data_IF_091969445768
#
_entry.id   IF_091969445768
#
_cell.length_a   1.000
_cell.length_b   1.000
_cell.length_c   1.000
_cell.angle_alpha   90.00
_cell.angle_beta   90.00
_cell.angle_gamma   90.00
#
_symmetry.space_group_name_H-M   'P 1'
#
loop_
_entity.id
_entity.type
_entity.pdbx_description
1 polymer ?
#
# COMPACT_ATOMS: atom_id res chain seq x y z
N UNK A 1 9.90 -1.38 -20.69
CA UNK A 1 9.70 -0.52 -21.97
C UNK A 1 9.84 0.79 -21.39
N UNK A 2 10.77 1.29 -22.70
CA UNK A 2 11.32 3.35 -22.07
C UNK A 2 9.62 3.76 -22.90
N UNK A 3 8.95 4.32 -21.76
CA UNK A 3 8.06 5.05 -22.03
C UNK A 3 8.83 6.52 -21.79
N UNK A 4 8.74 6.84 -23.41
CA UNK A 4 8.82 8.33 -23.57
C UNK A 4 7.88 9.35 -23.66
N UNK A 5 7.92 10.16 -22.60
CA UNK A 5 7.16 11.34 -22.83
C UNK A 5 7.36 13.25 -22.97
N UNK A 6 6.58 12.84 -23.95
CA UNK A 6 6.43 14.64 -24.62
C UNK A 6 6.00 15.58 -24.30
N UNK A 7 6.52 16.03 -23.40
CA UNK A 7 6.32 17.20 -22.34
C UNK A 7 6.77 18.80 -22.89
N UNK A 8 6.20 19.60 -22.95
CA UNK A 8 6.22 21.19 -23.23
C UNK A 8 6.08 21.41 -21.65
N UNK A 9 6.93 21.60 -20.97
CA UNK A 9 7.11 22.45 -19.81
C UNK A 9 6.78 24.17 -19.55
N UNK A 10 6.57 25.02 -18.72
CA UNK A 10 6.13 26.12 -18.49
C UNK A 10 8.03 26.94 -18.98
N UNK A 11 7.98 27.91 -19.86
CA UNK A 11 9.23 28.74 -19.86
C UNK A 11 9.86 28.65 -18.91
N UNK A 12 9.48 29.48 -17.39
CA UNK A 12 9.74 29.62 -16.27
C UNK A 12 10.32 28.56 -15.42
N UNK A 13 9.82 27.40 -15.53
CA UNK A 13 9.93 26.00 -14.96
C UNK A 13 11.26 25.18 -15.94
N UNK A 14 11.23 25.61 -17.04
CA UNK A 14 12.21 24.75 -17.82
C UNK A 14 13.85 25.82 -17.62
N UNK A 15 13.41 27.16 -17.81
CA UNK A 15 14.91 28.28 -16.90
C UNK A 15 14.98 27.47 -15.71
N UNK A 16 14.56 27.62 -14.89
CA UNK A 16 14.91 26.80 -13.45
C UNK A 16 15.41 25.46 -13.57
N UNK A 17 14.82 24.24 -14.30
CA UNK A 17 15.99 23.01 -14.56
C UNK A 17 17.12 22.76 -15.49
N UNK A 18 16.65 23.83 -16.13
CA UNK A 18 18.65 24.21 -17.13
C UNK A 18 19.56 25.15 -16.20
N UNK A 19 18.80 26.31 -15.29
CA UNK A 19 19.62 26.51 -14.18
C UNK A 19 20.43 25.58 -13.05
N UNK A 20 19.53 24.65 -12.74
CA UNK A 20 19.87 23.63 -11.90
C UNK A 20 20.81 22.77 -12.39
N UNK A 21 20.77 22.32 -13.55
CA UNK A 21 21.36 21.17 -14.11
C UNK A 21 22.88 21.26 -14.79
N UNK A 22 22.91 22.75 -15.03
CA UNK A 22 24.57 23.71 -15.14
C UNK A 22 24.73 23.60 -13.71
N UNK A 23 24.17 24.03 -12.37
CA UNK A 23 24.87 23.87 -11.28
C UNK A 23 25.21 22.36 -10.34
N UNK A 24 24.64 21.27 -11.43
CA UNK A 24 24.97 19.99 -10.44
C UNK A 24 25.50 19.50 -11.10
N UNK A 25 25.86 19.73 -13.04
CA UNK A 25 26.64 18.98 -13.61
C UNK A 25 25.96 17.61 -14.18
N UNK A 26 24.70 17.61 -14.23
CA UNK A 26 23.70 16.50 -14.58
C UNK A 26 22.57 17.61 -15.77
N UNK A 27 22.64 16.03 -16.16
CA UNK A 27 21.56 16.16 -17.36
C UNK A 27 19.88 16.40 -16.68
N UNK A 28 19.01 17.49 -17.33
CA UNK A 28 17.42 17.80 -16.70
C UNK A 28 16.98 16.68 -16.83
N UNK A 29 17.40 15.87 -17.72
CA UNK A 29 16.70 14.41 -17.88
C UNK A 29 16.31 13.74 -16.31
N UNK A 30 17.90 13.75 -15.67
CA UNK A 30 17.70 13.22 -14.43
C UNK A 30 17.30 13.67 -13.47
N UNK A 31 17.28 15.14 -13.76
CA UNK A 31 16.68 16.06 -12.19
C UNK A 31 15.13 15.77 -12.53
N UNK A 32 14.72 15.94 -13.72
CA UNK A 32 13.09 15.60 -14.08
C UNK A 32 12.88 14.53 -13.07
N UNK A 33 13.32 13.28 -13.96
CA UNK A 33 13.30 11.66 -13.33
C UNK A 33 12.92 11.86 -11.77
N UNK A 34 14.55 12.17 -11.01
CA UNK A 34 14.34 11.65 -10.02
C UNK A 34 13.30 12.99 -8.84
N UNK A 35 13.08 13.73 -9.21
CA UNK A 35 12.07 14.96 -8.61
C UNK A 35 10.95 14.29 -9.03
N UNK A 36 10.35 13.49 -9.99
CA UNK A 36 9.24 12.79 -10.13
C UNK A 36 9.03 11.43 -9.22
N UNK A 37 9.60 11.08 -9.37
CA UNK A 37 9.93 9.64 -8.39
C UNK A 37 10.05 10.06 -7.17
N UNK A 38 10.48 11.17 -6.31
CA UNK A 38 10.50 11.89 -5.11
C UNK A 38 9.00 12.24 -4.91
N UNK A 39 7.77 12.87 -5.92
CA UNK A 39 6.15 13.70 -6.11
C UNK A 39 5.55 11.93 -5.50
N UNK A 40 5.77 10.78 -6.09
CA UNK A 40 5.33 9.35 -6.51
C UNK A 40 5.53 8.91 -4.66
N UNK A 41 6.81 9.08 -4.30
CA UNK A 41 6.68 8.16 -3.07
C UNK A 41 6.26 9.38 -1.89
N UNK A 42 6.56 10.60 -1.94
CA UNK A 42 5.67 11.55 -1.09
C UNK A 42 4.09 11.31 -0.84
N UNK A 43 3.40 11.33 -2.75
CA UNK A 43 1.84 10.95 -2.56
C UNK A 43 1.75 9.66 -2.06
N UNK A 44 2.45 8.93 -2.66
CA UNK A 44 2.24 7.31 -2.03
C UNK A 44 1.54 7.09 -0.24
N UNK A 45 3.01 7.98 0.51
CA UNK A 45 3.24 8.10 1.89
C UNK A 45 1.78 8.72 2.18
N UNK A 46 1.23 9.69 1.50
CA UNK A 46 0.06 10.63 1.96
C UNK A 46 -1.48 9.82 1.64
N UNK A 47 -1.45 9.33 0.51
CA UNK A 47 -2.67 8.13 0.07
C UNK A 47 -2.64 6.76 1.42
N UNK A 48 -1.41 6.58 1.99
CA UNK A 48 -1.63 5.62 3.22
C UNK A 48 -1.70 5.74 4.54
N UNK A 49 -2.02 7.29 4.51
CA UNK A 49 -2.65 7.57 6.10
C UNK A 49 -4.11 7.56 5.83
N UNK A 50 -4.65 7.42 4.47
CA UNK A 50 -5.87 7.16 4.39
C UNK A 50 -6.52 5.47 4.94
N UNK A 51 -6.79 5.42 6.13
CA UNK A 51 -6.86 3.92 6.96
C UNK A 51 -7.44 2.73 5.60
N UNK A 52 -6.41 2.12 5.05
CA UNK A 52 -7.06 0.88 4.41
C UNK A 52 -8.42 -0.08 4.94
N UNK A 53 -9.34 0.05 4.17
CA UNK A 53 -10.62 -0.49 5.09
C UNK A 53 -10.61 -1.91 5.25
N UNK A 54 -9.49 -2.69 4.71
CA UNK A 54 -9.03 -4.24 4.56
C UNK A 54 -8.23 -4.27 6.17
N UNK A 55 -7.22 -3.06 6.24
CA UNK A 55 -5.93 -3.28 7.31
C UNK A 55 -7.35 -3.14 8.42
N UNK A 56 -7.78 -4.04 9.06
CA UNK A 56 -9.16 -4.57 10.29
C UNK A 56 -9.88 -5.29 10.22
N UNK A 57 -10.04 -6.19 8.89
CA UNK A 57 -10.67 -7.43 8.84
C UNK A 57 -10.01 -8.57 9.21
N UNK A 58 -8.49 -8.24 9.78
CA UNK A 58 -7.97 -9.55 10.30
C UNK A 58 -7.13 -8.91 11.45
N UNK A 59 -8.14 -7.97 12.24
CA UNK A 59 -7.76 -7.46 13.87
C UNK A 59 -7.53 -8.77 14.39
N UNK A 60 -6.83 -9.25 14.61
CA UNK A 60 -6.58 -10.53 15.60
C UNK A 60 -7.07 -10.35 17.07
N UNK A 61 -8.81 -10.99 17.26
CA UNK A 61 -8.81 -10.65 18.78
C UNK A 61 -8.38 -11.79 19.54
N UNK A 62 -7.17 -11.82 19.82
CA UNK A 62 -6.65 -12.17 20.71
C UNK A 62 -7.35 -12.90 21.27
N UNK A 63 -8.61 -12.93 21.87
CA UNK A 63 -9.32 -13.05 22.57
C UNK A 63 -10.21 -14.50 21.62
N UNK A 64 -10.56 -14.09 20.12
CA UNK A 64 -10.96 -15.38 19.33
C UNK A 64 -10.37 -16.28 19.03
N UNK A 65 -8.50 -16.38 18.96
CA UNK A 65 -8.13 -16.81 18.81
C UNK A 65 -7.83 -17.96 19.88
N UNK A 66 -7.91 -17.48 21.31
CA UNK A 66 -7.61 -17.90 22.50
C UNK A 66 -8.78 -18.72 23.10
N UNK A 67 -9.92 -18.52 23.20
CA UNK A 67 -11.44 -18.98 22.95
C UNK A 67 -12.16 -19.96 21.79
N UNK A 68 -11.15 -20.46 21.05
CA UNK A 68 -11.75 -20.90 19.85
C UNK A 68 -12.04 -22.47 20.53
N UNK A 69 -11.60 -23.04 21.08
CA UNK A 69 -12.09 -24.23 21.80
C UNK A 69 -13.29 -24.00 22.45
N UNK A 70 -13.73 -23.07 23.16
CA UNK A 70 -14.95 -22.88 24.06
C UNK A 70 -16.05 -22.78 23.24
N UNK A 71 -16.11 -21.55 21.85
CA UNK A 71 -16.78 -21.43 21.52
C UNK A 71 -17.31 -22.73 20.53
N UNK A 72 -16.05 -23.25 19.68
CA UNK A 72 -16.16 -24.95 18.94
C UNK A 72 -17.00 -25.73 19.59
N UNK A 73 -17.64 -25.68 21.16
CA UNK A 73 -17.98 -26.70 22.46
C UNK A 73 -19.22 -25.69 22.31
N UNK A 74 -19.26 -24.75 22.29
CA UNK A 74 -21.01 -24.35 22.46
C UNK A 74 -21.44 -24.29 21.08
N UNK A 75 -20.58 -23.98 20.19
CA UNK A 75 -21.69 -24.22 18.65
C UNK A 75 -21.87 -25.97 18.04
N UNK A 76 -20.73 -26.55 19.22
CA UNK A 76 -21.45 -28.48 18.73
C UNK A 76 -22.20 -28.64 19.72
N UNK A 77 -24.08 -28.10 19.72
CA UNK A 77 -24.98 -28.41 19.74
C UNK A 77 -25.94 -29.65 18.73
N UNK A 78 -27.06 -30.53 19.76
CA UNK A 78 -27.91 -31.12 18.67
C UNK A 78 -28.35 -30.71 17.38
N UNK A 79 -28.81 -29.26 17.51
CA UNK A 79 -29.02 -28.46 16.50
C UNK A 79 -28.09 -28.15 15.34
N UNK A 80 -26.97 -28.38 15.26
CA UNK A 80 -25.82 -28.05 14.40
C UNK A 80 -25.73 -28.87 14.06
N UNK A 81 -25.80 -29.41 12.51
CA UNK A 81 -25.55 -30.79 11.45
C UNK A 81 -24.62 -31.86 11.51
N UNK A 82 -23.12 -31.25 13.15
CA UNK A 82 -22.07 -32.04 13.00
C UNK A 82 -22.22 -32.81 13.65
N UNK A 83 -22.20 -34.27 13.53
CA UNK A 83 -22.09 -35.36 14.45
C UNK A 83 -20.93 -35.79 14.11
N UNK A 84 -20.16 -35.43 15.10
CA UNK A 84 -18.99 -36.51 15.43
C UNK A 84 -19.39 -37.45 15.47
N UNK A 85 -18.42 -38.42 14.51
CA UNK A 85 -18.46 -40.45 14.39
C UNK A 85 -17.34 -40.55 15.62
N UNK A 86 -17.80 -41.07 16.29
CA UNK A 86 -16.78 -41.84 17.83
C UNK A 86 -16.13 -42.78 17.02
N UNK A 87 -14.83 -42.59 17.67
CA UNK A 87 -13.52 -43.87 17.09
C UNK A 87 -13.96 -45.17 17.69
N UNK A 88 -13.81 -45.96 17.14
CA UNK A 88 -13.96 -47.10 17.12
C UNK A 88 -12.95 -47.80 17.50
#
# INVERSE_FOLDING_TARGET
>A
MEHVFNWKPEQSLLEKVIALAQQTGQPPEIIITEAVKQYIETSTIQQATEPDPLIGLFSSSADLATQSEAILQQEITQKSGWTWKEPS
#
